data_IF_077609925155
#
_entry.id   IF_077609925155
#
_cell.length_a   1.000
_cell.length_b   1.000
_cell.length_c   1.000
_cell.angle_alpha   90.00
_cell.angle_beta   90.00
_cell.angle_gamma   90.00
#
_symmetry.space_group_name_H-M   'P 1'
#
loop_
_entity.id
_entity.type
_entity.pdbx_description
1 polymer ?
#
# COMPACT_ATOMS: atom_id res chain seq x y z
N UNK A 1 -7.40 -14.65 12.04
CA UNK A 1 -7.66 -14.96 10.78
C UNK A 1 -7.34 -14.03 10.06
N UNK A 2 -6.27 -13.85 8.90
CA UNK A 2 -6.03 -12.85 8.51
C UNK A 2 -6.10 -11.99 7.52
N UNK A 3 -6.80 -10.72 7.23
CA UNK A 3 -7.58 -10.01 6.22
C UNK A 3 -6.78 -9.24 5.14
N UNK A 4 -7.36 -9.29 4.15
CA UNK A 4 -6.92 -8.23 3.16
C UNK A 4 -8.03 -7.62 2.46
N UNK A 5 -7.12 -6.49 1.98
CA UNK A 5 -8.06 -5.57 1.36
C UNK A 5 -7.18 -5.02 -0.24
N UNK A 6 -8.13 -4.98 -1.45
CA UNK A 6 -7.78 -5.08 -2.80
C UNK A 6 -7.32 -2.95 -2.55
N UNK A 7 -6.39 -3.02 -3.37
CA UNK A 7 -6.28 -1.21 -3.52
C UNK A 7 -5.58 -1.28 -5.05
N UNK A 8 -5.68 -0.04 -5.93
CA UNK A 8 -5.30 0.31 -6.70
C UNK A 8 -3.83 1.06 -6.82
N UNK A 9 -3.20 0.81 -7.84
CA UNK A 9 -1.66 1.56 -7.30
C UNK A 9 -1.69 1.67 -8.75
N UNK A 10 -0.90 2.83 -9.12
CA UNK A 10 -0.46 3.63 -10.64
C UNK A 10 1.07 2.74 -10.92
N UNK A 11 1.09 2.43 -11.91
CA UNK A 11 2.86 1.51 -12.04
C UNK A 11 3.83 1.89 -11.94
N UNK A 12 3.93 2.88 -12.06
CA UNK A 12 5.46 3.98 -11.58
C UNK A 12 5.30 3.39 -10.04
N UNK A 13 4.20 3.89 -9.09
CA UNK A 13 4.72 3.37 -7.79
C UNK A 13 4.72 1.91 -7.32
N UNK A 14 3.79 1.23 -8.15
CA UNK A 14 3.81 -0.34 -7.76
C UNK A 14 5.71 -0.60 -8.75
N UNK A 15 6.08 -0.01 -9.41
CA UNK A 15 7.85 -0.47 -9.55
C UNK A 15 8.52 0.10 -8.13
N UNK A 16 8.05 1.24 -7.73
CA UNK A 16 8.94 1.80 -6.45
C UNK A 16 8.88 0.78 -5.41
N UNK A 17 7.24 0.28 -4.84
CA UNK A 17 7.03 -0.79 -4.27
C UNK A 17 8.08 -1.98 -4.11
N UNK A 18 8.01 -2.44 -5.86
CA UNK A 18 9.01 -3.92 -5.78
C UNK A 18 10.42 -3.79 -5.59
N UNK A 19 10.51 -2.19 -5.82
CA UNK A 19 12.01 -2.29 -5.61
C UNK A 19 13.10 -1.77 -4.50
N UNK A 20 11.76 -1.58 -3.11
CA UNK A 20 11.79 -0.98 -1.76
C UNK A 20 11.88 0.24 -1.67
N UNK A 21 11.95 1.09 -2.87
CA UNK A 21 11.57 2.82 -3.19
C UNK A 21 10.75 3.16 -2.38
N UNK A 22 9.64 2.05 -2.32
CA UNK A 22 8.33 3.48 -1.99
C UNK A 22 8.31 2.17 -0.43
N UNK A 23 7.81 2.46 0.76
CA UNK A 23 7.81 2.02 1.38
C UNK A 23 6.40 2.25 2.27
N UNK A 24 6.00 3.76 2.15
CA UNK A 24 4.58 3.84 2.69
C UNK A 24 3.34 4.40 1.57
N UNK A 25 2.20 4.32 2.12
CA UNK A 25 1.18 4.57 0.98
C UNK A 25 0.03 5.69 2.00
N UNK A 26 0.32 6.34 1.40
CA UNK A 26 -1.20 7.42 1.97
C UNK A 26 -2.14 7.27 1.43
N UNK A 27 -3.54 7.37 1.91
CA UNK A 27 -4.95 7.44 1.99
C UNK A 27 -5.36 8.20 2.23
N UNK A 28 -6.08 9.34 1.85
CA UNK A 28 -7.11 10.16 2.89
C UNK A 28 -8.03 9.72 3.75
N UNK A 29 -8.44 8.40 3.44
CA UNK A 29 -9.85 7.56 4.21
C UNK A 29 -8.71 6.24 5.27
N UNK A 30 -9.04 6.27 6.43
CA UNK A 30 -8.51 5.11 6.82
C UNK A 30 -9.81 4.11 6.87
N UNK A 31 -9.01 2.70 6.14
CA UNK A 31 -9.92 1.45 6.32
C UNK A 31 -10.68 1.44 7.25
N UNK A 32 -12.01 0.60 7.58
CA UNK A 32 -13.15 0.52 8.43
C UNK A 32 -12.34 -0.59 9.17
N UNK A 33 -12.02 -0.98 8.78
CA UNK A 33 -10.98 -2.54 8.99
C UNK A 33 -9.29 -2.50 9.25
N UNK A 34 -8.71 -3.33 10.63
CA UNK A 34 -7.40 -3.39 10.26
C UNK A 34 -7.03 -4.38 9.38
N UNK A 35 -6.56 -4.44 8.59
CA UNK A 35 -5.93 -5.18 6.87
C UNK A 35 -4.76 -5.32 7.63
N UNK A 36 -3.72 -7.10 7.51
CA UNK A 36 -2.97 -7.82 7.22
C UNK A 36 -2.02 -7.33 5.78
N UNK A 37 -2.69 -7.81 5.08
CA UNK A 37 -2.26 -7.12 3.56
C UNK A 37 -2.98 -6.80 2.50
N UNK A 38 -2.27 -5.59 1.71
CA UNK A 38 -3.03 -4.92 0.64
C UNK A 38 -2.07 -6.01 -0.43
N UNK A 39 -4.03 -6.78 -1.68
CA UNK A 39 -3.55 -6.98 -2.75
C UNK A 39 -3.66 -5.71 -3.49
N UNK A 40 -2.40 -5.87 -4.58
CA UNK A 40 -2.25 -4.40 -5.39
C UNK A 40 -2.43 -5.06 -6.62
N UNK A 41 -4.04 -4.25 -6.86
CA UNK A 41 -4.02 -3.87 -8.49
C UNK A 41 -3.26 -3.46 -9.16
N UNK A 42 -2.30 -3.33 -10.47
CA UNK A 42 -1.72 -2.36 -10.72
C UNK A 42 -2.54 -1.73 -11.81
N UNK A 43 -2.96 -0.41 -11.91
CA UNK A 43 -3.87 0.09 -13.12
C UNK A 43 -3.08 0.36 -14.68
N UNK A 44 -3.39 1.02 -15.48
CA UNK A 44 -3.19 0.38 -16.80
C UNK A 44 -2.07 0.92 -16.80
N UNK A 45 -0.85 0.86 -17.78
CA UNK A 45 -1.44 -0.40 -18.62
C UNK A 45 -1.59 -2.10 -18.31
N UNK A 46 -1.08 -2.11 -17.43
CA UNK A 46 -0.46 -3.46 -16.95
C UNK A 46 -2.21 -4.19 -16.73
N UNK A 47 -3.31 -3.59 -15.75
CA UNK A 47 -4.58 -3.75 -15.60
C UNK A 47 -4.60 -5.07 -14.80
N UNK A 48 -3.82 -5.46 -14.10
CA UNK A 48 -3.81 -7.09 -13.54
C UNK A 48 -3.44 -6.87 -11.85
N UNK A 49 -3.53 -7.92 -11.16
CA UNK A 49 -2.98 -8.02 -9.78
C UNK A 49 -1.80 -8.71 -10.01
N UNK A 50 -1.55 -7.34 -9.23
CA UNK A 50 0.43 -8.15 -9.75
C UNK A 50 1.39 -8.63 -8.21
N UNK A 51 0.80 -7.64 -7.05
CA UNK A 51 1.71 -7.41 -5.83
C UNK A 51 0.86 -8.03 -4.41
N UNK A 52 1.38 -8.28 -3.49
CA UNK A 52 0.60 -8.50 -2.28
C UNK A 52 2.04 -7.72 -1.38
N UNK A 53 1.44 -6.85 -0.26
CA UNK A 53 2.34 -6.16 0.23
C UNK A 53 2.01 -6.68 1.79
N UNK A 54 2.37 -6.86 2.64
CA UNK A 54 2.61 -7.20 4.48
C UNK A 54 2.08 -5.69 5.21
N UNK A 55 1.24 -5.17 5.47
CA UNK A 55 0.96 -4.23 6.63
C UNK A 55 1.19 -4.36 7.82
N UNK A 56 1.53 -2.94 8.21
CA UNK A 56 1.42 -2.53 9.98
C UNK A 56 0.21 -1.88 10.00
N UNK A 57 -0.20 -1.31 11.62
CA UNK A 57 -0.54 -0.47 11.80
C UNK A 57 -0.53 0.62 11.24
N UNK A 58 -1.72 1.28 10.51
CA UNK A 58 -1.52 2.55 9.90
C UNK A 58 -1.16 3.64 10.96
N UNK A 59 -0.29 4.75 10.47
CA UNK A 59 0.51 6.17 11.10
C UNK A 59 -1.12 6.59 10.87
N UNK A 60 -1.72 7.61 11.83
CA UNK A 60 -2.79 8.38 11.53
C UNK A 60 -2.32 9.67 12.27
N UNK A 61 -2.91 10.60 11.63
CA UNK A 61 -2.38 12.51 12.15
C UNK A 61 -3.00 11.85 13.49
N UNK A 62 -2.11 12.74 14.55
CA UNK A 62 -1.06 13.63 14.05
C UNK A 62 0.24 13.28 13.46
N UNK A 63 0.30 11.97 14.08
CA UNK A 63 1.78 11.06 14.35
C UNK A 63 2.14 11.23 12.47
N UNK A 64 3.39 10.91 12.62
CA UNK A 64 4.50 11.01 11.49
C UNK A 64 4.66 9.49 11.10
N UNK A 65 5.21 9.15 9.77
CA UNK A 65 5.93 8.30 9.24
C UNK A 65 7.73 8.47 9.12
N UNK A 66 8.05 7.71 9.79
CA UNK A 66 9.74 8.11 9.93
C UNK A 66 10.11 8.11 8.32
N UNK A 67 11.11 9.17 8.28
CA UNK A 67 11.74 9.88 6.86
C UNK A 67 13.06 8.97 6.87
N UNK A 68 12.08 7.69 6.38
CA UNK A 68 13.10 6.04 5.60
C UNK A 68 13.15 5.49 4.78
N UNK A 69 12.07 6.02 4.05
CA UNK A 69 11.87 5.24 2.86
C UNK A 69 10.70 6.44 2.25
N UNK A 70 11.13 6.52 0.72
CA UNK A 70 10.10 7.61 0.11
C UNK A 70 8.84 6.76 -0.60
#
# INVERSE_FOLDING_TARGET
MEKGMFISIHPEYCTLLSEGKKVHEFRSVKPKRQTDFLWIYESAPSSALTYIARTTTPVEFPDQVEAGGW
#
